data_IF_196827817744
#
_entry.id   IF_196827817744
#
_cell.length_a   1.000
_cell.length_b   1.000
_cell.length_c   1.000
_cell.angle_alpha   90.00
_cell.angle_beta   90.00
_cell.angle_gamma   90.00
#
_symmetry.space_group_name_H-M   'P 1'
#
loop_
_entity.id
_entity.type
_entity.pdbx_description
1 polymer ?
#
# COMPACT_ATOMS: atom_id res chain seq x y z
N UNK A 1 -101.08 34.21 -1.65
CA UNK A 1 -99.42 35.09 -1.56
C UNK A 1 -99.05 34.30 0.10
N UNK A 2 -98.32 33.11 -0.54
CA UNK A 2 -97.58 31.88 0.03
C UNK A 2 -95.88 32.31 0.26
N UNK A 3 -95.48 32.90 1.34
CA UNK A 3 -94.20 33.50 1.20
C UNK A 3 -93.17 32.28 2.14
N UNK A 4 -92.67 31.45 1.38
CA UNK A 4 -90.99 30.49 1.35
C UNK A 4 -90.46 31.13 2.73
N UNK A 5 -90.97 30.89 3.79
CA UNK A 5 -89.94 31.61 4.83
C UNK A 5 -89.18 30.57 5.18
N UNK A 6 -87.92 30.46 4.57
CA UNK A 6 -86.72 29.31 4.50
C UNK A 6 -86.51 29.59 5.88
N UNK A 7 -86.27 28.37 7.23
CA UNK A 7 -85.78 28.59 8.65
C UNK A 7 -84.37 29.41 8.82
N UNK A 8 -84.08 30.05 9.33
CA UNK A 8 -82.79 30.22 9.82
C UNK A 8 -81.93 29.39 10.10
N UNK A 9 -82.30 27.88 10.49
CA UNK A 9 -81.58 26.51 10.16
C UNK A 9 -81.00 25.76 9.43
N UNK A 10 -81.92 26.27 8.15
CA UNK A 10 -81.92 25.39 7.22
C UNK A 10 -81.12 25.92 6.22
N UNK A 11 -80.08 27.40 6.38
CA UNK A 11 -79.34 28.13 5.87
C UNK A 11 -77.83 27.73 6.75
N UNK A 12 -78.23 27.58 7.56
CA UNK A 12 -76.94 27.43 8.67
C UNK A 12 -76.54 26.34 8.28
N UNK A 13 -77.20 24.89 8.51
CA UNK A 13 -77.05 23.78 8.37
C UNK A 13 -76.27 23.71 7.02
N UNK A 14 -77.24 23.81 5.52
CA UNK A 14 -76.52 23.77 4.43
C UNK A 14 -74.86 24.47 4.22
N UNK A 15 -74.97 25.66 4.50
CA UNK A 15 -73.13 26.32 4.54
C UNK A 15 -72.55 25.67 5.53
N UNK A 16 -72.87 25.08 6.92
CA UNK A 16 -71.96 24.18 7.31
C UNK A 16 -71.44 23.20 7.02
N UNK A 17 -72.43 21.96 5.97
CA UNK A 17 -72.59 21.02 4.99
C UNK A 17 -71.83 21.24 3.62
N UNK A 18 -71.41 22.99 3.16
CA UNK A 18 -70.62 23.46 1.95
C UNK A 18 -69.56 23.74 2.43
N UNK A 19 -69.33 23.79 3.85
CA UNK A 19 -68.00 24.68 4.22
C UNK A 19 -66.85 23.03 4.69
N UNK A 20 -68.15 22.10 5.17
CA UNK A 20 -67.36 20.88 5.32
C UNK A 20 -66.94 19.74 4.49
N UNK A 21 -67.81 20.36 3.09
CA UNK A 21 -67.38 19.51 1.96
C UNK A 21 -66.67 19.92 1.25
N UNK A 22 -66.45 21.45 1.35
CA UNK A 22 -65.16 21.84 0.93
C UNK A 22 -63.69 21.62 1.53
N UNK A 23 -64.12 21.72 3.18
CA UNK A 23 -62.32 21.54 4.36
C UNK A 23 -62.10 19.85 3.80
N UNK A 24 -63.19 18.94 3.54
CA UNK A 24 -63.00 17.68 3.17
C UNK A 24 -62.61 17.41 1.75
N UNK A 25 -62.55 18.14 0.78
CA UNK A 25 -62.71 18.20 -0.53
C UNK A 25 -60.73 18.73 -0.83
N UNK A 26 -60.87 19.88 0.04
CA UNK A 26 -59.16 21.04 0.73
C UNK A 26 -58.48 19.53 1.34
N UNK A 27 -58.56 18.69 1.96
CA UNK A 27 -57.70 17.22 2.86
C UNK A 27 -57.24 16.25 1.72
N UNK A 28 -57.37 16.38 0.22
CA UNK A 28 -57.18 15.08 -0.37
C UNK A 28 -56.09 15.62 -1.71
N UNK A 29 -55.02 15.98 -1.17
CA UNK A 29 -54.09 15.64 -2.21
C UNK A 29 -52.80 15.75 -1.19
N UNK A 30 -52.41 14.77 -0.43
CA UNK A 30 -50.90 14.93 -0.17
C UNK A 30 -50.79 14.44 -1.33
N UNK A 31 -49.87 14.77 -2.08
CA UNK A 31 -48.84 14.82 -3.01
C UNK A 31 -47.86 14.65 -2.26
N UNK A 32 -47.72 13.02 -2.00
CA UNK A 32 -46.28 12.46 -1.19
C UNK A 32 -45.63 13.01 -1.80
N UNK A 33 -44.26 13.95 -0.98
CA UNK A 33 -43.27 14.88 -1.64
C UNK A 33 -42.13 13.30 -1.55
N UNK A 34 -42.28 12.74 -2.90
CA UNK A 34 -41.32 11.75 -2.81
C UNK A 34 -39.98 11.94 -2.68
N UNK A 35 -38.92 12.42 -1.34
CA UNK A 35 -37.60 12.22 -0.82
C UNK A 35 -36.81 11.35 -1.29
N UNK A 36 -35.21 11.68 -1.42
CA UNK A 36 -34.55 10.92 -1.87
C UNK A 36 -33.32 10.44 -0.14
N UNK A 37 -33.83 9.47 0.16
CA UNK A 37 -33.26 8.63 1.28
C UNK A 37 -31.74 9.41 1.27
N UNK A 38 -30.39 9.92 2.45
CA UNK A 38 -29.29 10.08 2.64
C UNK A 38 -28.90 9.12 3.17
N UNK A 39 -27.55 8.34 2.77
CA UNK A 39 -27.38 7.39 3.84
C UNK A 39 -25.94 7.90 4.09
N UNK A 40 -26.02 8.11 5.41
CA UNK A 40 -25.07 8.96 6.26
C UNK A 40 -23.55 8.54 6.88
N UNK A 41 -23.29 6.92 6.40
CA UNK A 41 -22.39 6.32 6.29
C UNK A 41 -21.42 6.46 4.65
N UNK A 42 -20.33 6.77 5.11
CA UNK A 42 -19.35 6.33 4.05
C UNK A 42 -19.25 4.89 3.37
N UNK A 43 -19.57 4.28 1.94
CA UNK A 43 -19.09 3.07 1.14
C UNK A 43 -17.67 2.77 1.62
N UNK A 44 -17.02 1.55 1.76
CA UNK A 44 -15.70 0.93 1.67
C UNK A 44 -15.39 0.51 0.86
N UNK A 45 -14.83 0.36 0.20
CA UNK A 45 -14.51 -0.51 -1.10
C UNK A 45 -12.93 -1.19 -1.35
N UNK A 46 -12.77 -2.02 -1.66
CA UNK A 46 -11.32 -2.63 -2.38
C UNK A 46 -11.35 -2.43 -3.69
N UNK A 47 -10.28 -1.93 -4.08
CA UNK A 47 -9.62 -2.14 -5.60
C UNK A 47 -9.93 -3.20 -5.99
N UNK A 48 -10.35 -3.10 -7.48
CA UNK A 48 -11.16 -4.01 -7.89
C UNK A 48 -12.21 -4.82 -7.64
N UNK A 49 -13.32 -4.59 -6.69
CA UNK A 49 -14.70 -4.85 -6.33
C UNK A 49 -15.31 -3.97 -6.47
N UNK A 50 -17.15 -4.97 -7.01
CA UNK A 50 -18.23 -4.54 -7.47
C UNK A 50 -18.75 -3.82 -6.40
N UNK A 51 -19.40 -2.94 -6.41
CA UNK A 51 -20.06 -2.17 -5.31
C UNK A 51 -21.46 -1.81 -5.94
N UNK A 52 -22.40 -1.16 -5.08
CA UNK A 52 -23.43 -0.22 -5.09
C UNK A 52 -23.32 0.77 -4.36
N UNK A 53 -23.98 1.75 -5.18
CA UNK A 53 -23.93 3.68 -4.58
C UNK A 53 -25.67 3.27 -3.87
N UNK A 54 -26.09 3.06 -3.12
CA UNK A 54 -27.54 3.19 -2.89
C UNK A 54 -28.20 4.39 -3.15
N UNK A 55 -29.39 4.79 -3.63
CA UNK A 55 -30.40 5.61 -4.00
C UNK A 55 -31.69 4.77 -4.27
N UNK A 56 -32.51 5.90 -3.56
CA UNK A 56 -34.48 5.31 -3.43
C UNK A 56 -35.02 6.46 -3.17
N UNK A 57 -36.51 6.25 -3.30
CA UNK A 57 -37.56 7.23 -3.45
C UNK A 57 -38.28 6.80 -2.47
N UNK A 58 -38.29 7.76 -1.49
CA UNK A 58 -39.76 7.59 -0.64
C UNK A 58 -40.78 8.00 -0.18
N UNK A 59 -42.12 8.43 -0.77
CA UNK A 59 -42.28 6.84 -0.74
C UNK A 59 -41.68 6.06 -2.38
N UNK A 60 -42.29 4.78 -2.13
CA UNK A 60 -41.56 3.81 -3.33
C UNK A 60 -42.48 4.05 -4.35
N UNK A 61 -42.03 4.74 -5.58
CA UNK A 61 -42.61 4.88 -6.87
C UNK A 61 -42.11 4.62 -7.96
N UNK A 62 -42.91 4.06 -9.17
CA UNK A 62 -41.76 3.54 -10.38
C UNK A 62 -40.84 4.54 -11.23
N UNK A 63 -39.51 4.18 -10.91
CA UNK A 63 -38.39 5.09 -11.44
C UNK A 63 -38.02 4.78 -12.55
N UNK A 64 -38.73 3.52 -12.99
CA UNK A 64 -38.34 3.09 -14.46
C UNK A 64 -38.73 4.51 -16.02
N UNK A 65 -39.76 5.01 -15.54
CA UNK A 65 -40.18 6.35 -16.18
C UNK A 65 -39.39 8.00 -15.70
N UNK A 66 -38.95 7.83 -14.52
CA UNK A 66 -38.23 8.76 -14.02
C UNK A 66 -37.16 9.54 -14.99
N UNK A 67 -36.53 10.55 -14.84
CA UNK A 67 -35.05 10.77 -15.40
C UNK A 67 -34.37 11.15 -14.03
N UNK A 68 -33.19 10.88 -13.53
CA UNK A 68 -32.48 10.77 -12.76
C UNK A 68 -30.73 10.46 -13.09
N UNK A 69 -29.88 10.83 -12.21
CA UNK A 69 -28.47 11.20 -12.48
C UNK A 69 -27.29 10.98 -11.71
N UNK A 70 -27.02 9.84 -12.12
CA UNK A 70 -25.45 9.60 -11.08
C UNK A 70 -24.51 11.06 -11.34
N UNK A 71 -23.60 11.89 -10.74
CA UNK A 71 -22.97 12.27 -11.20
C UNK A 71 -21.88 12.96 -9.98
N UNK A 72 -20.69 13.18 -10.22
CA UNK A 72 -19.46 13.70 -9.83
C UNK A 72 -19.03 14.72 -9.58
N UNK A 73 -19.26 15.88 -8.50
CA UNK A 73 -18.96 17.33 -9.24
C UNK A 73 -17.61 17.86 -9.03
N UNK A 74 -16.93 16.80 -8.67
CA UNK A 74 -15.63 17.20 -8.89
C UNK A 74 -14.86 16.49 -10.48
N UNK A 75 -15.59 15.85 -11.33
CA UNK A 75 -15.09 15.21 -12.51
C UNK A 75 -15.85 16.26 -13.55
N UNK A 76 -14.92 16.34 -14.68
CA UNK A 76 -15.70 16.74 -15.95
C UNK A 76 -15.38 15.43 -17.11
N UNK A 77 -16.10 15.50 -18.33
CA UNK A 77 -17.36 15.35 -17.77
C UNK A 77 -17.87 14.99 -15.92
N UNK A 78 -19.06 15.29 -15.72
CA UNK A 78 -20.01 15.19 -14.06
C UNK A 78 -20.58 13.82 -14.25
N UNK A 79 -20.68 13.61 -15.11
CA UNK A 79 -22.09 12.79 -15.16
C UNK A 79 -21.40 10.66 -15.01
N UNK A 80 -22.04 10.58 -14.08
CA UNK A 80 -21.38 8.71 -13.83
C UNK A 80 -21.97 8.05 -14.70
N UNK A 81 -23.44 8.44 -14.52
CA UNK A 81 -24.76 7.87 -15.33
C UNK A 81 -25.96 8.42 -15.45
N UNK A 82 -26.45 8.29 -16.59
CA UNK A 82 -27.54 9.08 -16.45
C UNK A 82 -28.83 8.03 -17.55
N UNK A 83 -30.13 8.37 -16.82
CA UNK A 83 -31.00 7.05 -16.89
C UNK A 83 -32.18 8.50 -17.22
N UNK A 84 -32.60 8.13 -18.56
CA UNK A 84 -33.60 8.88 -19.35
C UNK A 84 -34.63 8.45 -19.55
N UNK A 85 -35.65 7.93 -18.84
CA UNK A 85 -37.32 7.59 -19.52
C UNK A 85 -37.16 6.33 -20.31
N UNK A 86 -36.52 5.57 -19.66
CA UNK A 86 -36.45 3.90 -19.63
C UNK A 86 -35.19 3.78 -20.58
N UNK A 87 -34.24 4.79 -21.16
CA UNK A 87 -33.01 4.30 -21.88
C UNK A 87 -31.50 5.05 -20.57
N UNK A 88 -30.42 4.05 -20.93
CA UNK A 88 -28.95 4.67 -20.63
C UNK A 88 -28.81 5.83 -21.33
N UNK A 89 -28.11 7.04 -21.13
CA UNK A 89 -27.61 7.78 -21.97
C UNK A 89 -25.89 7.93 -21.95
N UNK A 90 -26.19 7.20 -22.35
CA UNK A 90 -24.29 6.87 -22.76
C UNK A 90 -23.08 7.82 -22.62
N UNK A 91 -24.09 8.85 -24.04
CA UNK A 91 -23.08 9.56 -24.91
C UNK A 91 -22.41 10.46 -23.72
N UNK A 92 -23.37 11.09 -22.64
CA UNK A 92 -22.95 11.87 -21.55
C UNK A 92 -22.16 11.28 -20.74
N UNK A 93 -21.84 9.99 -20.92
CA UNK A 93 -21.07 9.50 -19.54
C UNK A 93 -19.42 9.82 -19.58
N UNK A 94 -19.23 9.93 -18.56
CA UNK A 94 -17.99 10.04 -17.82
C UNK A 94 -16.75 9.13 -18.86
N UNK A 95 -15.93 9.32 -19.51
CA UNK A 95 -15.24 7.84 -19.79
C UNK A 95 -14.30 6.66 -19.06
N UNK A 96 -13.87 7.46 -17.65
CA UNK A 96 -13.46 6.33 -16.93
C UNK A 96 -14.64 5.30 -16.05
N UNK A 97 -16.20 6.17 -16.70
CA UNK A 97 -16.89 5.21 -16.22
C UNK A 97 -18.15 4.32 -17.18
N UNK A 98 -17.75 4.48 -18.09
CA UNK A 98 -18.13 3.65 -19.83
C UNK A 98 -18.13 2.21 -19.78
N UNK A 99 -19.24 1.45 -19.33
CA UNK A 99 -18.85 -0.32 -19.11
C UNK A 99 -18.80 0.03 -17.75
N UNK A 100 -18.24 0.28 -16.93
CA UNK A 100 -18.30 -0.19 -15.54
C UNK A 100 -19.40 0.35 -14.73
N UNK A 101 -20.69 0.95 -15.14
CA UNK A 101 -22.11 1.16 -14.63
C UNK A 101 -23.38 0.56 -14.64
N UNK A 102 -24.26 0.83 -14.03
CA UNK A 102 -25.70 -0.53 -14.61
C UNK A 102 -26.45 0.06 -13.26
N UNK A 103 -27.37 0.18 -13.80
CA UNK A 103 -28.77 -0.21 -12.36
C UNK A 103 -29.39 -1.50 -12.40
N UNK A 104 -30.48 -1.35 -11.41
CA UNK A 104 -31.29 -3.17 -10.78
C UNK A 104 -32.10 -2.62 -11.58
N UNK A 105 -32.41 -3.11 -13.09
CA UNK A 105 -33.69 -2.92 -13.63
C UNK A 105 -34.82 -3.40 -13.31
N UNK A 106 -34.73 -4.62 -12.42
CA UNK A 106 -36.14 -5.29 -11.95
C UNK A 106 -36.59 -4.62 -10.55
N UNK A 107 -35.57 -3.30 -9.86
CA UNK A 107 -35.88 -2.40 -8.70
C UNK A 107 -36.19 -0.96 -9.34
N UNK A 108 -36.21 -0.71 -9.92
CA UNK A 108 -36.80 0.73 -10.65
C UNK A 108 -38.17 0.91 -10.64
N UNK A 109 -38.58 -0.16 -10.79
CA UNK A 109 -40.27 -0.07 -10.30
C UNK A 109 -40.38 0.09 -8.86
N UNK A 110 -39.46 -0.10 -7.79
CA UNK A 110 -39.68 -0.18 -6.68
C UNK A 110 -39.02 0.95 -6.76
N UNK A 111 -38.81 2.49 -6.74
CA UNK A 111 -38.11 3.20 -6.44
C UNK A 111 -36.75 3.12 -6.21
N UNK A 112 -36.23 2.15 -6.34
CA UNK A 112 -34.68 1.43 -6.11
C UNK A 112 -33.91 2.29 -7.50
N UNK A 113 -33.61 3.23 -7.05
CA UNK A 113 -31.94 4.01 -8.38
C UNK A 113 -30.80 3.54 -7.96
N UNK A 114 -30.24 2.65 -7.35
CA UNK A 114 -29.27 2.46 -6.67
C UNK A 114 -28.42 2.78 -7.77
N UNK A 115 -26.84 2.57 -8.02
CA UNK A 115 -25.94 2.69 -9.18
C UNK A 115 -24.85 1.58 -8.92
N UNK A 116 -24.86 0.26 -9.46
CA UNK A 116 -23.74 -1.08 -9.62
C UNK A 116 -22.46 -0.05 -10.19
N UNK A 117 -21.40 -0.08 -9.59
CA UNK A 117 -19.88 0.10 -10.39
C UNK A 117 -18.88 -1.11 -10.24
N UNK A 118 -18.22 -1.07 -11.14
CA UNK A 118 -17.34 -2.88 -11.36
C UNK A 118 -16.22 -2.53 -10.97
N UNK A 119 -15.22 -3.10 -10.73
CA UNK A 119 -13.57 -2.69 -10.78
C UNK A 119 -13.45 -1.51 -10.02
N UNK A 120 -13.58 -1.17 -8.90
CA UNK A 120 -12.98 -0.07 -8.21
C UNK A 120 -12.11 0.35 -8.28
N UNK A 121 -11.99 1.21 -8.60
CA UNK A 121 -10.35 1.95 -8.74
C UNK A 121 -10.08 3.10 -7.88
N UNK A 122 -9.03 3.22 -7.56
CA UNK A 122 -7.88 4.79 -6.80
C UNK A 122 -8.95 5.56 -6.86
N UNK A 123 -9.20 5.95 -8.57
CA UNK A 123 -9.60 7.61 -9.05
C UNK A 123 -11.13 7.74 -8.89
N UNK A 124 -11.85 6.80 -8.98
CA UNK A 124 -12.91 6.33 -8.32
C UNK A 124 -13.69 6.76 -7.06
N UNK A 125 -12.67 6.74 -5.96
CA UNK A 125 -12.74 7.24 -4.26
C UNK A 125 -13.34 8.80 -4.79
N UNK A 126 -14.28 9.17 -3.84
CA UNK A 126 -15.09 10.79 -4.06
C UNK A 126 -16.30 10.48 -3.95
N UNK A 127 -17.17 11.85 -3.67
CA UNK A 127 -18.43 12.07 -3.49
C UNK A 127 -19.27 12.30 -4.58
N UNK A 128 -20.19 11.25 -4.95
CA UNK A 128 -21.36 10.82 -5.54
C UNK A 128 -22.54 11.68 -5.49
N UNK A 129 -23.44 12.27 -6.07
CA UNK A 129 -24.22 12.58 -6.33
C UNK A 129 -25.56 11.92 -6.75
N UNK A 130 -26.71 11.41 -6.58
CA UNK A 130 -27.68 10.73 -6.58
C UNK A 130 -29.02 12.04 -7.25
N UNK A 131 -29.18 12.83 -8.30
CA UNK A 131 -29.81 13.59 -8.22
C UNK A 131 -31.37 13.69 -9.87
N UNK A 132 -32.62 14.13 -8.63
CA UNK A 132 -33.41 13.59 -9.84
C UNK A 132 -34.03 15.03 -10.36
N UNK A 133 -33.81 15.63 -11.44
CA UNK A 133 -34.21 16.68 -11.87
C UNK A 133 -35.90 17.17 -11.41
N UNK A 134 -36.75 16.32 -11.96
CA UNK A 134 -38.39 16.56 -11.98
C UNK A 134 -38.35 16.98 -10.34
N UNK A 135 -37.63 16.49 -9.77
CA UNK A 135 -38.27 16.63 -8.30
C UNK A 135 -37.32 17.29 -7.03
N UNK A 136 -35.94 17.94 -7.99
CA UNK A 136 -35.11 19.06 -7.66
C UNK A 136 -34.88 18.16 -6.17
N UNK A 137 -34.57 17.51 -6.18
CA UNK A 137 -34.03 16.29 -4.94
C UNK A 137 -32.29 15.78 -5.37
N UNK A 138 -31.37 16.09 -4.32
CA UNK A 138 -30.70 15.01 -4.29
C UNK A 138 -30.15 14.14 -3.16
N UNK A 139 -29.40 13.75 -3.41
CA UNK A 139 -28.40 12.76 -2.18
C UNK A 139 -27.24 12.95 -2.61
N UNK A 140 -26.21 12.42 -1.86
CA UNK A 140 -24.85 12.69 -1.96
C UNK A 140 -24.22 10.71 -0.56
N UNK A 141 -23.57 10.09 -1.48
CA UNK A 141 -23.11 8.95 -1.53
C UNK A 141 -21.31 9.17 -1.47
N UNK A 142 -20.51 9.04 -0.10
CA UNK A 142 -19.21 8.95 -0.34
C UNK A 142 -19.03 7.70 -0.44
N UNK A 143 -17.72 7.46 -1.61
CA UNK A 143 -16.76 6.23 -1.85
C UNK A 143 -15.42 6.59 -1.07
N UNK A 144 -15.42 5.61 -0.28
CA UNK A 144 -13.61 5.66 0.21
C UNK A 144 -13.41 4.47 -0.37
N UNK A 145 -12.14 3.98 -1.15
CA UNK A 145 -11.28 3.20 -1.71
C UNK A 145 -10.26 3.06 -1.07
N UNK A 146 -9.78 1.81 -0.88
CA UNK A 146 -8.90 0.67 -0.02
C UNK A 146 -8.31 -0.28 -0.87
N UNK A 147 -7.04 -0.37 -0.83
CA UNK A 147 -6.50 -1.41 -1.34
C UNK A 147 -5.34 -1.69 -0.05
N UNK A 148 -4.81 -3.04 -0.25
CA UNK A 148 -3.80 -3.35 1.12
C UNK A 148 -2.98 -4.72 0.49
N UNK A 149 -2.07 -4.39 0.75
CA UNK A 149 -1.08 -5.76 0.20
C UNK A 149 -1.25 -6.90 0.85
N UNK A 150 -0.77 -7.99 0.18
CA UNK A 150 -0.98 -9.24 0.69
C UNK A 150 0.64 -9.81 1.08
N UNK A 151 1.73 -9.16 0.55
CA UNK A 151 2.64 -9.31 0.90
C UNK A 151 4.19 -8.23 1.22
N UNK A 152 5.13 -8.63 1.68
CA UNK A 152 6.46 -7.31 1.98
C UNK A 152 7.57 -8.26 1.99
N UNK A 153 8.44 -7.57 0.95
CA UNK A 153 10.02 -8.09 0.38
C UNK A 153 10.61 -7.23 1.61
N UNK A 154 12.08 -8.48 2.00
CA UNK A 154 12.29 -7.62 3.14
C UNK A 154 14.33 -7.92 2.39
N UNK A 155 15.13 -7.07 2.66
CA UNK A 155 16.53 -7.05 2.25
C UNK A 155 17.04 -6.85 3.51
N UNK A 156 18.18 -7.71 3.67
CA UNK A 156 19.23 -7.93 4.92
C UNK A 156 20.67 -7.50 4.04
N UNK A 157 21.21 -6.03 4.67
CA UNK A 157 22.53 -5.94 4.10
C UNK A 157 23.32 -5.78 5.19
N UNK A 158 24.85 -6.14 5.09
CA UNK A 158 25.87 -5.73 6.30
C UNK A 158 26.33 -4.93 6.50
N UNK A 159 26.86 -3.71 7.18
CA UNK A 159 27.02 -2.74 7.33
C UNK A 159 28.50 -3.05 8.22
N UNK A 160 29.76 -1.82 7.47
CA UNK A 160 30.84 -2.16 8.46
C UNK A 160 30.40 -1.94 10.01
N UNK A 161 31.59 -2.11 10.79
CA UNK A 161 31.56 -2.17 12.54
C UNK A 161 30.11 -2.93 13.27
N UNK A 162 29.78 -3.86 12.25
CA UNK A 162 28.87 -4.79 13.08
C UNK A 162 27.14 -4.71 12.90
N UNK A 163 26.76 -3.22 12.13
CA UNK A 163 25.76 -2.92 12.20
C UNK A 163 25.18 -3.61 10.93
N UNK A 164 23.49 -3.39 11.08
CA UNK A 164 23.03 -4.24 9.83
C UNK A 164 21.95 -3.03 9.12
N UNK A 165 21.68 -3.41 8.14
CA UNK A 165 20.78 -2.35 7.31
C UNK A 165 19.85 -3.30 7.25
N UNK A 166 18.68 -3.06 7.41
CA UNK A 166 17.27 -3.68 6.84
C UNK A 166 16.82 -3.26 6.23
N UNK A 167 15.77 -3.71 5.25
CA UNK A 167 14.76 -2.90 4.00
C UNK A 167 13.86 -3.59 3.96
N UNK A 168 12.54 -2.82 4.05
CA UNK A 168 10.96 -3.43 4.05
C UNK A 168 10.53 -2.82 2.52
N UNK A 169 9.84 -3.38 2.01
CA UNK A 169 9.44 -3.24 0.59
C UNK A 169 7.86 -3.92 0.52
N UNK A 170 7.20 -3.00 0.23
CA UNK A 170 5.59 -3.32 0.51
C UNK A 170 4.91 -2.49 -0.85
N UNK A 171 4.03 -3.36 -1.58
CA UNK A 171 3.01 -2.69 -2.70
C UNK A 171 2.26 -3.28 -2.83
N UNK A 172 0.92 -2.43 -3.57
CA UNK A 172 -0.53 -2.50 -3.87
C UNK A 172 -1.36 -1.88 -2.67
N UNK A 173 -0.40 -0.78 -2.24
CA UNK A 173 -1.51 -0.14 -1.09
C UNK A 173 -2.24 1.03 -1.74
N UNK A 174 -3.86 1.65 -1.52
CA UNK A 174 -3.98 2.54 -1.10
C UNK A 174 -5.08 3.26 -0.43
N UNK A 175 -5.04 4.06 0.30
CA UNK A 175 -4.30 5.31 -0.09
C UNK A 175 -2.74 5.18 0.01
N UNK A 176 -2.09 5.78 0.56
CA UNK A 176 -0.84 6.08 0.90
C UNK A 176 -0.19 5.63 2.56
N UNK A 177 0.37 4.38 2.58
CA UNK A 177 0.56 4.18 3.97
C UNK A 177 1.98 4.55 4.88
N UNK A 178 1.80 4.14 5.93
CA UNK A 178 3.09 4.48 7.01
C UNK A 178 3.98 3.11 6.82
N UNK A 179 5.31 2.90 6.93
CA UNK A 179 6.07 2.18 7.49
C UNK A 179 7.03 2.57 9.21
N UNK A 180 6.63 1.34 9.62
CA UNK A 180 7.08 1.31 11.19
C UNK A 180 7.82 0.66 11.02
N UNK A 181 8.97 0.65 11.65
CA UNK A 181 10.24 -0.53 12.47
C UNK A 181 9.78 -0.61 14.04
N UNK A 182 9.59 -2.02 14.20
CA UNK A 182 9.55 -2.58 16.00
C UNK A 182 10.63 -3.35 16.07
N UNK A 183 11.30 -3.34 17.46
CA UNK A 183 12.49 -4.38 17.50
C UNK A 183 11.05 -5.73 18.41
N UNK A 184 12.04 -6.82 18.93
CA UNK A 184 11.58 -7.78 19.11
C UNK A 184 10.60 -7.83 20.31
N UNK A 185 10.80 -6.63 21.39
CA UNK A 185 9.91 -6.52 22.55
C UNK A 185 8.77 -5.54 22.04
N UNK A 186 8.75 -4.96 20.70
CA UNK A 186 7.83 -4.03 20.31
C UNK A 186 7.65 -2.34 20.34
N UNK A 187 9.36 -2.30 20.85
CA UNK A 187 9.36 -0.81 20.32
C UNK A 187 10.02 0.17 19.14
N UNK A 188 9.60 1.39 19.10
CA UNK A 188 9.46 1.76 18.08
C UNK A 188 11.08 1.86 17.41
N UNK A 189 11.78 1.49 16.83
CA UNK A 189 13.14 2.24 16.25
C UNK A 189 12.96 3.82 15.21
N UNK A 190 13.99 4.28 15.73
CA UNK A 190 14.03 5.22 14.67
C UNK A 190 14.63 5.19 13.38
N UNK A 191 14.17 5.45 12.08
CA UNK A 191 14.33 5.02 10.65
C UNK A 191 14.05 6.11 9.93
N UNK A 192 15.25 6.21 8.75
CA UNK A 192 14.88 7.11 7.87
C UNK A 192 13.50 6.89 7.25
N UNK A 193 12.96 8.54 6.72
CA UNK A 193 11.95 8.61 5.89
C UNK A 193 11.06 7.63 4.98
N UNK A 194 10.10 7.07 4.62
CA UNK A 194 9.55 5.94 4.37
C UNK A 194 9.80 6.67 2.78
N UNK A 195 9.93 6.07 1.87
CA UNK A 195 10.11 6.47 0.39
C UNK A 195 8.87 5.55 -0.31
N UNK A 196 8.45 6.90 -0.89
CA UNK A 196 6.88 6.10 -1.55
C UNK A 196 6.90 6.08 -3.10
N UNK A 197 6.83 5.61 -3.56
CA UNK A 197 6.26 5.92 -5.20
C UNK A 197 5.24 5.01 -5.72
N UNK A 198 4.08 5.77 -6.28
CA UNK A 198 3.03 5.72 -7.28
C UNK A 198 3.13 5.16 -8.34
N UNK A 199 2.59 3.78 -8.28
CA UNK A 199 2.54 3.06 -9.61
C UNK A 199 1.69 3.57 -10.63
N UNK A 200 1.82 2.73 -11.78
CA UNK A 200 0.44 2.77 -12.99
C UNK A 200 -0.77 2.64 -12.73
N UNK A 201 -0.88 1.44 -11.96
CA UNK A 201 -1.97 1.63 -11.24
C UNK A 201 -2.70 2.08 -10.01
N UNK A 202 -2.48 3.19 -10.13
CA UNK A 202 -2.57 4.26 -9.19
C UNK A 202 -2.09 3.52 -7.70
N UNK A 203 -1.41 2.51 -7.58
CA UNK A 203 -1.38 2.31 -6.07
C UNK A 203 0.06 2.27 -5.60
N UNK A 204 0.26 2.25 -4.10
CA UNK A 204 1.66 2.79 -3.65
C UNK A 204 2.36 1.70 -3.65
N UNK A 205 3.85 1.98 -3.77
CA UNK A 205 4.55 1.12 -3.51
C UNK A 205 5.69 1.82 -2.42
N UNK A 206 5.56 1.22 -0.79
CA UNK A 206 6.66 2.07 0.12
C UNK A 206 7.69 1.17 0.35
N UNK A 207 8.56 1.50 0.57
CA UNK A 207 10.27 1.34 0.98
C UNK A 207 10.60 1.87 1.90
N UNK A 208 11.59 1.37 3.16
CA UNK A 208 11.70 2.06 4.13
C UNK A 208 13.08 1.45 4.48
N UNK A 209 13.85 1.95 5.23
CA UNK A 209 15.21 1.79 5.22
C UNK A 209 15.60 1.55 7.08
N UNK A 210 16.20 0.99 7.27
CA UNK A 210 16.55 0.88 9.58
C UNK A 210 17.82 0.54 10.02
N UNK A 211 18.94 1.06 10.33
CA UNK A 211 20.10 0.21 10.52
C UNK A 211 20.00 0.20 11.74
N UNK A 212 20.04 -1.17 12.26
CA UNK A 212 19.71 -2.20 13.28
C UNK A 212 21.87 -2.63 13.72
N UNK A 213 21.72 -2.64 15.15
CA UNK A 213 23.00 -3.53 16.23
C UNK A 213 21.87 -4.78 16.66
N UNK A 214 23.31 -5.15 17.14
CA UNK A 214 22.83 -7.02 17.96
C UNK A 214 22.28 -6.56 18.97
N UNK A 215 21.04 -7.60 19.16
CA UNK A 215 20.38 -7.17 20.20
C UNK A 215 20.08 -8.92 21.05
N UNK A 216 19.79 -8.70 21.72
CA UNK A 216 18.84 -10.59 22.55
C UNK A 216 17.95 -11.31 21.39
N UNK A 217 16.57 -10.92 21.24
CA UNK A 217 16.31 -11.61 20.06
C UNK A 217 16.58 -11.43 18.73
N UNK A 218 17.43 -10.72 18.34
CA UNK A 218 17.47 -10.16 16.63
C UNK A 218 16.60 -10.12 15.94
N UNK A 219 15.25 -9.98 16.35
CA UNK A 219 14.04 -10.09 15.84
C UNK A 219 13.35 -8.81 15.54
N UNK A 220 12.64 -7.86 13.93
CA UNK A 220 12.23 -6.69 14.31
C UNK A 220 11.49 -6.84 13.23
N UNK A 221 10.19 -6.03 13.35
CA UNK A 221 8.68 -6.17 12.62
C UNK A 221 8.79 -4.66 11.59
N UNK A 222 9.08 -4.81 10.63
CA UNK A 222 8.12 -4.07 9.51
C UNK A 222 6.60 -4.12 9.67
N UNK A 223 6.27 -2.71 9.89
CA UNK A 223 4.55 -2.67 10.29
C UNK A 223 4.60 -1.57 9.36
N UNK A 224 3.65 -1.97 7.95
CA UNK A 224 3.15 -1.30 6.78
C UNK A 224 1.52 -0.56 7.86
N UNK A 225 1.06 0.35 7.69
CA UNK A 225 0.00 0.89 8.07
C UNK A 225 -0.53 1.71 7.58
N UNK A 226 -2.19 1.83 7.68
CA UNK A 226 -2.94 2.70 6.66
C UNK A 226 -4.38 3.43 8.26
N UNK A 227 -3.66 4.29 8.11
CA UNK A 227 -4.40 4.91 9.71
C UNK A 227 -6.16 5.43 8.79
N UNK A 228 -6.39 5.71 7.51
CA UNK A 228 -7.18 6.39 7.14
C UNK A 228 -8.72 5.17 7.15
N UNK A 229 -7.99 3.81 6.82
CA UNK A 229 -8.79 2.36 6.36
C UNK A 229 -8.71 1.71 7.99
N UNK A 230 -7.72 1.87 8.92
CA UNK A 230 -7.65 1.07 9.65
C UNK A 230 -6.77 -0.36 9.75
N UNK A 231 -6.13 -0.16 8.60
CA UNK A 231 -5.33 -1.42 8.18
C UNK A 231 -3.95 -1.78 8.39
N UNK A 232 -3.74 -2.56 8.46
CA UNK A 232 -2.20 -2.95 9.09
C UNK A 232 -1.55 -4.66 8.54
N UNK A 233 -0.25 -4.14 8.55
CA UNK A 233 0.38 -5.82 7.60
C UNK A 233 1.64 -5.40 8.44
N UNK A 234 2.12 -6.77 9.41
CA UNK A 234 3.50 -6.94 9.57
C UNK A 234 4.28 -7.80 8.82
N UNK A 235 5.39 -7.68 8.90
CA UNK A 235 6.31 -8.64 8.77
C UNK A 235 7.48 -9.00 9.66
N UNK A 236 7.73 -10.15 10.14
CA UNK A 236 8.65 -10.23 11.33
C UNK A 236 10.00 -10.91 10.22
N UNK A 237 11.06 -10.41 10.89
CA UNK A 237 11.97 -10.45 10.41
C UNK A 237 13.42 -10.24 11.78
N UNK A 238 13.65 -12.30 10.98
CA UNK A 238 14.97 -12.56 12.14
C UNK A 238 16.52 -12.34 11.36
N UNK A 239 17.46 -11.45 12.10
CA UNK A 239 18.85 -11.42 11.31
C UNK A 239 19.41 -12.34 11.92
N UNK A 240 19.99 -13.44 11.65
CA UNK A 240 21.01 -14.36 11.87
C UNK A 240 22.31 -14.03 12.69
N UNK A 241 23.12 -14.78 13.51
CA UNK A 241 23.93 -13.93 14.63
C UNK A 241 25.41 -13.34 13.46
N UNK A 242 25.52 -14.70 12.46
CA UNK A 242 26.85 -14.07 11.25
C UNK A 242 26.54 -12.86 10.60
N UNK A 243 25.36 -11.83 10.82
CA UNK A 243 24.87 -10.81 10.30
C UNK A 243 25.93 -9.57 10.85
N UNK A 244 25.88 -9.43 12.16
CA UNK A 244 26.49 -8.96 12.89
C UNK A 244 28.28 -9.12 13.62
N UNK A 245 28.80 -10.53 12.77
CA UNK A 245 29.82 -10.35 13.37
C UNK A 245 30.46 -9.35 12.58
N UNK A 246 31.56 -9.08 13.53
CA UNK A 246 32.68 -7.67 12.77
C UNK A 246 33.69 -8.69 12.13
N UNK A 247 33.83 -8.21 10.91
CA UNK A 247 34.95 -9.29 9.98
C UNK A 247 36.35 -8.51 10.61
N UNK A 248 37.02 -9.52 11.05
CA UNK A 248 38.09 -9.06 11.64
C UNK A 248 39.25 -9.16 10.89
N UNK A 249 40.16 -7.85 11.03
CA UNK A 249 40.83 -7.14 10.29
C UNK A 249 42.46 -8.31 10.45
N UNK A 250 42.36 -8.70 11.81
CA UNK A 250 43.58 -9.33 12.18
C UNK A 250 43.84 -11.22 11.51
N UNK A 251 42.84 -11.60 11.07
CA UNK A 251 42.84 -13.40 10.49
C UNK A 251 43.74 -13.21 9.19
N UNK A 252 43.56 -12.11 8.43
CA UNK A 252 45.22 -12.29 6.96
C UNK A 252 46.11 -11.71 7.58
N UNK A 253 46.17 -11.16 8.92
CA UNK A 253 47.18 -10.84 9.16
C UNK A 253 48.39 -12.13 10.20
N UNK A 254 47.30 -12.89 10.77
CA UNK A 254 47.65 -14.03 11.35
C UNK A 254 47.75 -15.40 10.67
N UNK A 255 47.42 -15.18 9.64
CA UNK A 255 47.42 -16.25 8.90
C UNK A 255 48.67 -16.17 8.15
N UNK A 256 48.75 -14.99 7.36
CA UNK A 256 49.84 -14.34 6.99
C UNK A 256 51.57 -14.49 7.72
N UNK A 257 51.45 -14.28 9.36
CA UNK A 257 52.47 -14.61 9.57
C UNK A 257 52.93 -15.47 10.34
N UNK A 258 51.70 -16.88 10.38
CA UNK A 258 51.67 -17.93 10.59
C UNK A 258 52.74 -18.36 9.07
N UNK A 259 52.26 -18.35 8.21
CA UNK A 259 52.56 -18.55 6.99
C UNK A 259 54.13 -18.63 6.80
N UNK A 260 54.69 -17.35 7.19
CA UNK A 260 55.85 -16.37 6.82
C UNK A 260 56.99 -17.75 7.79
N UNK A 261 56.69 -17.58 9.01
CA UNK A 261 57.01 -18.51 10.19
C UNK A 261 57.45 -19.79 9.92
N UNK A 262 56.69 -20.63 9.15
CA UNK A 262 56.60 -22.02 8.76
C UNK A 262 57.50 -21.75 7.82
N UNK A 263 57.63 -20.54 6.33
CA UNK A 263 58.94 -20.51 5.42
C UNK A 263 60.18 -20.75 6.22
N UNK A 264 60.12 -19.82 7.23
CA UNK A 264 61.71 -19.21 8.01
C UNK A 264 61.81 -20.55 8.57
N UNK A 265 61.22 -21.27 8.93
CA UNK A 265 61.74 -22.50 9.92
C UNK A 265 62.06 -23.31 9.02
N UNK A 266 61.62 -23.64 8.03
CA UNK A 266 61.93 -24.23 6.93
C UNK A 266 63.33 -24.16 6.43
N UNK A 267 63.53 -23.05 5.82
CA UNK A 267 64.83 -22.39 5.31
C UNK A 267 66.27 -22.54 6.91
N UNK A 268 65.54 -22.19 7.69
CA UNK A 268 66.48 -22.72 8.96
C UNK A 268 67.10 -24.41 8.91
N UNK A 269 66.07 -24.69 9.25
CA UNK A 269 66.39 -26.31 8.48
C UNK A 269 67.11 -26.71 7.57
N UNK A 270 66.61 -26.33 6.67
CA UNK A 270 67.44 -26.59 5.38
C UNK A 270 68.86 -25.69 5.60
N UNK A 271 69.01 -24.56 5.91
CA UNK A 271 70.83 -24.52 6.28
C UNK A 271 71.18 -25.11 7.40
N UNK A 272 70.80 -25.71 8.63
CA UNK A 272 71.08 -26.66 9.33
C UNK A 272 71.36 -27.77 9.09
N UNK A 273 70.84 -28.74 7.88
CA UNK A 273 71.18 -29.46 7.40
C UNK A 273 72.15 -29.21 6.59
N UNK A 274 72.41 -28.53 5.68
CA UNK A 274 73.80 -28.49 4.90
C UNK A 274 74.81 -28.01 5.69
N UNK A 275 74.55 -26.97 6.92
CA UNK A 275 75.87 -27.02 7.70
C UNK A 275 76.56 -28.31 8.08
N UNK A 276 75.53 -29.44 8.71
CA UNK A 276 76.30 -30.84 8.83
C UNK A 276 76.23 -31.64 7.98
N UNK A 277 75.55 -31.68 6.67
CA UNK A 277 76.59 -32.26 5.93
C UNK A 277 78.38 -31.49 4.99
N UNK A 278 78.58 -30.11 5.61
CA UNK A 278 79.71 -29.07 5.58
C UNK A 278 81.16 -30.14 6.51
N UNK A 279 80.06 -30.36 7.64
CA UNK A 279 80.75 -30.63 8.86
C UNK A 279 81.37 -32.22 8.58
N UNK A 280 80.76 -32.60 7.61
CA UNK A 280 80.96 -34.36 7.47
C UNK A 280 81.64 -34.40 6.29
N UNK A 281 81.87 -33.36 5.61
CA UNK A 281 82.69 -33.46 4.29
C UNK A 281 83.89 -32.70 4.37
N UNK A 282 83.87 -32.26 5.17
CA UNK A 282 85.37 -31.30 5.53
C UNK A 282 86.56 -32.23 5.86
N UNK A 283 86.74 -33.55 5.62
CA UNK A 283 87.62 -34.15 5.78
C UNK A 283 88.24 -34.40 4.21
N UNK A 284 87.77 -33.72 2.97
CA UNK A 284 89.31 -33.56 1.97
C UNK A 284 88.30 -32.93 0.88
N UNK A 285 89.69 -31.47 0.98
CA UNK A 285 89.48 -30.60 -0.16
C UNK A 285 89.67 -30.80 -1.58
N UNK A 286 89.11 -29.39 -2.85
CA UNK A 286 89.61 -28.45 -3.04
C UNK A 286 88.40 -27.22 -3.76
N UNK A 287 88.64 -26.20 -3.54
CA UNK A 287 88.18 -25.20 -4.48
C UNK A 287 87.46 -25.20 -5.97
N UNK A 288 86.13 -24.60 -6.20
CA UNK A 288 85.28 -23.84 -6.82
C UNK A 288 84.28 -23.92 -7.54
N UNK A 289 83.55 -22.85 -7.05
CA UNK A 289 82.32 -22.20 -7.13
C UNK A 289 81.38 -21.32 -6.19
N UNK A 290 82.05 -20.13 -6.69
CA UNK A 290 81.67 -18.62 -5.72
C UNK A 290 81.11 -17.80 -6.65
N UNK A 291 80.56 -17.84 -7.59
CA UNK A 291 79.38 -17.37 -8.40
C UNK A 291 78.13 -17.40 -8.90
N UNK A 292 77.27 -18.70 -8.89
CA UNK A 292 76.10 -19.28 -9.02
C UNK A 292 75.32 -19.25 -7.83
N UNK A 293 75.77 -19.58 -6.50
CA UNK A 293 74.86 -19.12 -5.36
C UNK A 293 74.42 -17.30 -4.81
N UNK A 294 75.32 -16.64 -5.49
CA UNK A 294 74.67 -15.78 -5.33
C UNK A 294 73.59 -14.73 -6.02
N UNK A 295 73.40 -15.17 -7.01
CA UNK A 295 71.90 -14.53 -8.36
C UNK A 295 70.95 -15.33 -7.61
N UNK A 296 70.89 -17.16 -6.84
CA UNK A 296 69.80 -17.38 -6.90
C UNK A 296 68.96 -16.85 -5.37
N UNK A 297 69.61 -16.83 -4.56
CA UNK A 297 69.55 -16.24 -3.10
C UNK A 297 69.01 -14.81 -3.57
N UNK A 298 69.66 -13.97 -4.51
CA UNK A 298 68.72 -12.45 -4.40
C UNK A 298 67.46 -12.86 -4.95
N UNK A 299 67.39 -13.34 -6.39
CA UNK A 299 66.23 -13.19 -7.17
C UNK A 299 65.14 -13.96 -6.61
N UNK A 300 65.05 -15.04 -5.29
CA UNK A 300 64.14 -15.53 -4.59
C UNK A 300 64.10 -14.53 -3.43
N UNK A 301 64.64 -13.88 -2.72
CA UNK A 301 64.67 -12.44 -1.75
C UNK A 301 63.60 -11.53 -2.07
N UNK A 302 63.99 -10.99 -3.45
CA UNK A 302 63.30 -9.97 -3.88
C UNK A 302 61.36 -10.44 -4.31
N UNK A 303 61.69 -11.47 -4.81
CA UNK A 303 60.20 -12.27 -4.59
C UNK A 303 59.29 -12.34 -3.67
N UNK A 304 59.86 -12.59 -3.01
CA UNK A 304 59.79 -12.66 -1.23
C UNK A 304 59.22 -11.33 -0.50
N UNK A 305 60.07 -10.25 -1.00
CA UNK A 305 59.57 -9.35 -0.51
C UNK A 305 58.85 -8.39 -1.24
N UNK A 306 58.34 -8.80 -2.63
CA UNK A 306 57.46 -8.12 -3.14
C UNK A 306 56.31 -8.31 -2.63
N UNK A 307 56.34 -9.94 -2.72
CA UNK A 307 55.12 -11.02 -2.14
C UNK A 307 54.46 -10.12 -0.61
N UNK A 308 55.53 -10.14 0.23
CA UNK A 308 54.76 -9.48 1.11
C UNK A 308 54.60 -8.38 0.96
N UNK A 309 54.73 -7.25 0.05
CA UNK A 309 54.74 -5.82 0.06
C UNK A 309 52.96 -5.34 -0.53
N UNK A 310 52.79 -6.68 -1.55
CA UNK A 310 51.12 -6.35 -1.31
C UNK A 310 50.00 -7.63 -0.20
N UNK A 311 50.20 -7.57 0.35
CA UNK A 311 49.30 -8.18 1.40
C UNK A 311 49.17 -6.63 2.62
#
# INVERSE_FOLDING_TARGET
>A
MNSLLSTPISVFTAIVFYLTTVLLLKTDSCEGQSAVISQLQPIVASVGDDITLPCHLEPAVDAAVITFEWTRPDLNPRFVHVWHSGENLMDLQNPSFKGRTSLFSEKLKSGDISLKLSEVKPSDEGKYRCFLPLLEKDTFVELIVSAVSTSSTVGIQRVSHGAVVLQCNSTGWYPEPEVIWLDGEGNLLSAGPTETVRGPDDLYTVSSRVTVEKRHSNSFTCRVQQNSTNQIRETLIHVPDDFFAVQSSSVPIITGLAVCIMFISAAVFVVWKLRQKKNSESVFLPSHLSSLHCCILSSTYLTLFFLCSLV
#
